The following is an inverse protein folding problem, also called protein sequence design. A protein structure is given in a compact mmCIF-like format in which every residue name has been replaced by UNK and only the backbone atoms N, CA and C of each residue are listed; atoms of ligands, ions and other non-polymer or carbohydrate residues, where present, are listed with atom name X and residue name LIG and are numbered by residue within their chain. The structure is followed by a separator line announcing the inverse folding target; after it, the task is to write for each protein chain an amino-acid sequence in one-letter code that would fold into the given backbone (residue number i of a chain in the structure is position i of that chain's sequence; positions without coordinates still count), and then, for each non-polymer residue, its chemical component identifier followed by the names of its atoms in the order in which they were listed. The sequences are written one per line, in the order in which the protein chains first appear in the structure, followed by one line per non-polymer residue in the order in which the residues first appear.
data_IF_702990577460
#
_entry.id   IF_702990577460
#
_cell.length_a   1.000
_cell.length_b   1.000
_cell.length_c   1.000
_cell.angle_alpha   90.00
_cell.angle_beta   90.00
_cell.angle_gamma   90.00
#
_symmetry.space_group_name_H-M   'P 1'
#
loop_
_entity.id
_entity.type
_entity.pdbx_description
1 polymer ?
#
# COMPACT_ATOMS: atom_id res chain seq x y z
N UNK A 1 19.48 -2.38 -4.35
CA UNK A 1 18.59 -2.44 -3.05
C UNK A 1 17.12 -1.06 -3.98
N UNK A 2 16.48 -1.63 -4.43
CA UNK A 2 14.90 -0.73 -5.77
C UNK A 2 14.53 0.33 -4.94
N UNK A 3 14.31 -0.82 -3.61
CA UNK A 3 12.74 0.23 -2.88
C UNK A 3 13.66 0.55 -1.42
N UNK A 4 14.72 1.10 -0.78
CA UNK A 4 15.72 1.37 0.29
C UNK A 4 14.29 2.16 1.49
N UNK A 5 13.30 2.96 1.00
CA UNK A 5 12.67 3.83 2.23
C UNK A 5 11.96 2.64 2.37
N UNK A 6 11.11 2.01 1.64
CA UNK A 6 10.21 0.77 1.93
C UNK A 6 10.57 -0.29 2.76
N UNK A 7 11.89 -0.82 2.78
CA UNK A 7 12.91 -1.80 3.63
C UNK A 7 12.85 -1.22 5.12
N UNK A 8 13.69 0.27 4.90
CA UNK A 8 13.51 1.04 6.60
C UNK A 8 12.47 1.26 7.25
N UNK A 9 10.77 0.80 6.36
CA UNK A 9 9.44 1.36 6.71
C UNK A 9 9.42 -0.11 7.28
N UNK A 10 9.17 -1.27 6.63
CA UNK A 10 9.25 -2.32 7.30
C UNK A 10 10.48 -3.07 7.81
N UNK A 11 11.25 -2.91 8.20
CA UNK A 11 12.50 -3.12 9.37
C UNK A 11 12.35 -2.52 10.76
N UNK A 12 11.40 -1.48 10.49
CA UNK A 12 11.39 -1.17 11.56
C UNK A 12 9.97 -1.82 12.47
N UNK A 13 9.06 -2.32 11.87
CA UNK A 13 7.69 -3.24 12.60
C UNK A 13 8.86 -4.20 12.88
N UNK A 14 9.48 -4.81 12.14
CA UNK A 14 10.00 -6.22 12.85
C UNK A 14 11.61 -6.24 11.95
N UNK A 15 13.09 -6.37 12.68
CA UNK A 15 13.95 -6.22 12.06
C UNK A 15 13.95 -7.41 10.51
N UNK A 16 14.52 -6.69 9.55
CA UNK A 16 14.80 -8.21 8.26
C UNK A 16 16.19 -7.74 7.76
N UNK A 17 16.78 -8.99 7.61
CA UNK A 17 18.07 -9.35 6.96
C UNK A 17 18.31 -8.50 5.94
N UNK A 18 19.39 -8.13 5.66
CA UNK A 18 19.66 -7.86 3.97
C UNK A 18 19.51 -8.92 2.97
N UNK A 19 19.53 -10.34 3.58
CA UNK A 19 19.45 -11.57 2.48
C UNK A 19 17.86 -11.75 2.10
N UNK A 20 17.54 -11.16 3.36
CA UNK A 20 16.00 -11.59 3.58
C UNK A 20 15.13 -10.56 2.52
N UNK A 21 15.65 -9.16 2.64
CA UNK A 21 15.12 -8.04 1.98
C UNK A 21 15.24 -8.33 0.49
N UNK A 22 16.17 -8.48 0.46
CA UNK A 22 17.13 -8.62 -1.28
C UNK A 22 16.14 -10.10 -1.75
N UNK A 23 15.40 -11.12 -1.29
CA UNK A 23 14.86 -12.30 -1.89
C UNK A 23 13.35 -11.61 -1.83
N UNK A 24 12.56 -10.94 -0.89
CA UNK A 24 11.40 -10.17 -0.98
C UNK A 24 11.01 -9.31 -2.07
N UNK A 25 11.93 -8.49 -1.93
CA UNK A 25 12.39 -7.20 -3.40
C UNK A 25 12.18 -7.95 -4.91
N UNK A 26 12.51 -8.69 -4.60
CA UNK A 26 11.95 -9.59 -6.06
C UNK A 26 10.82 -10.10 -6.42
N UNK A 27 9.93 -10.03 -5.86
CA UNK A 27 8.59 -10.37 -5.59
C UNK A 27 7.77 -8.74 -6.04
N UNK A 28 8.11 -7.84 -5.70
CA UNK A 28 7.56 -6.59 -5.73
C UNK A 28 7.64 -5.83 -7.16
N UNK A 29 6.76 -5.14 -7.36
CA UNK A 29 6.59 -4.79 -9.11
C UNK A 29 6.08 -3.34 -8.86
N UNK A 30 6.79 -2.24 -9.12
CA UNK A 30 5.88 -0.97 -9.69
C UNK A 30 4.60 -0.85 -10.28
N UNK A 31 3.62 -0.57 -9.66
CA UNK A 31 2.70 0.09 -10.38
C UNK A 31 2.06 1.64 -10.32
N UNK A 32 1.99 2.55 -11.25
CA UNK A 32 2.34 3.45 -11.14
C UNK A 32 0.30 4.00 -11.61
N UNK A 33 -0.43 4.40 -11.17
CA UNK A 33 -2.06 4.48 -11.41
C UNK A 33 -1.87 6.47 -11.45
N UNK A 34 -3.09 7.16 -12.69
CA UNK A 34 -3.19 8.12 -12.69
C UNK A 34 -4.79 8.09 -11.74
N UNK A 35 -4.86 9.87 -11.32
CA UNK A 35 -6.28 10.37 -10.61
C UNK A 35 -7.13 9.71 -11.76
N UNK A 36 -7.73 9.04 -10.88
CA UNK A 36 -9.29 8.33 -10.96
C UNK A 36 -9.11 6.79 -11.91
N UNK A 37 -7.95 6.52 -12.25
CA UNK A 37 -7.93 4.86 -12.20
C UNK A 37 -8.30 3.72 -11.43
N UNK A 38 -8.54 2.73 -11.26
CA UNK A 38 -8.97 2.25 -10.10
C UNK A 38 -7.68 1.23 -10.03
N UNK A 39 -7.56 0.84 -8.73
CA UNK A 39 -6.64 -0.62 -8.12
C UNK A 39 -7.27 -1.80 -8.43
N UNK A 40 -8.50 -1.72 -7.71
CA UNK A 40 -9.56 -2.84 -7.67
C UNK A 40 -10.97 -2.36 -8.17
N UNK A 41 -11.65 -2.98 -8.64
CA UNK A 41 -13.27 -2.47 -8.77
C UNK A 41 -14.33 -3.41 -8.22
N UNK A 42 -15.33 -3.10 -7.90
CA UNK A 42 -16.42 -4.43 -7.62
C UNK A 42 -16.79 -4.87 -8.58
N UNK A 43 -17.11 -6.32 -7.66
CA UNK A 43 -16.99 -7.91 -8.83
C UNK A 43 -15.38 -7.92 -9.12
N UNK A 44 -14.56 -7.45 -9.20
CA UNK A 44 -13.25 -8.20 -8.86
C UNK A 44 -12.49 -9.05 -8.07
N UNK A 45 -11.90 -9.75 -7.86
CA UNK A 45 -10.80 -11.04 -7.08
C UNK A 45 -10.02 -10.10 -6.83
N UNK A 46 -9.55 -9.58 -5.22
CA UNK A 46 -8.56 -9.31 -4.56
C UNK A 46 -7.21 -10.32 -4.16
N UNK A 47 -6.50 -10.32 -5.62
CA UNK A 47 -5.35 -11.48 -5.74
C UNK A 47 -3.77 -10.96 -5.29
N UNK A 48 -4.01 -9.80 -5.16
CA UNK A 48 -3.05 -8.69 -5.00
C UNK A 48 -2.40 -8.34 -3.70
N UNK A 49 -1.26 -8.22 -2.69
CA UNK A 49 -1.12 -7.22 -2.01
C UNK A 49 -0.71 -5.97 -2.38
N UNK A 50 -1.04 -4.63 -2.10
CA UNK A 50 -0.55 -3.43 -2.81
C UNK A 50 -0.24 -2.65 -1.41
N UNK A 51 0.94 -2.21 -1.36
CA UNK A 51 1.69 -1.24 -0.48
C UNK A 51 1.79 0.65 -0.99
N UNK A 52 0.85 1.60 -0.71
CA UNK A 52 0.94 2.51 -0.77
C UNK A 52 2.22 3.33 -0.57
N UNK A 53 3.39 3.29 -1.84
CA UNK A 53 4.47 4.59 -1.43
C UNK A 53 4.44 5.75 -1.73
N UNK A 54 3.38 6.22 -2.44
CA UNK A 54 3.14 7.59 -2.59
C UNK A 54 1.44 8.06 -3.24
N UNK A 55 0.88 9.08 -2.91
CA UNK A 55 -0.57 9.63 -3.23
C UNK A 55 -1.30 9.15 -2.35
N UNK A 56 -2.51 9.24 -3.09
CA UNK A 56 -3.65 8.67 -2.03
C UNK A 56 -4.84 7.69 -2.94
N UNK A 57 -5.29 7.04 -2.05
CA UNK A 57 -6.23 5.84 -2.27
C UNK A 57 -7.88 5.90 -1.58
N UNK A 58 -8.68 6.43 -2.40
CA UNK A 58 -10.09 6.81 -1.88
C UNK A 58 -10.71 4.94 -2.05
N UNK A 59 -11.42 4.65 -0.66
CA UNK A 59 -12.03 3.18 -0.78
C UNK A 59 -13.35 3.83 -0.55
N UNK A 60 -14.22 3.22 -1.26
CA UNK A 60 -15.46 3.33 -1.55
C UNK A 60 -16.58 2.15 -2.50
N UNK A 61 -17.79 1.94 -2.07
CA UNK A 61 -18.52 1.35 -2.83
C UNK A 61 -20.21 2.01 -3.02
N UNK A 62 -20.63 1.56 -3.94
CA UNK A 62 -21.94 1.72 -4.93
C UNK A 62 -23.25 0.99 -3.61
N UNK A 63 -24.36 1.83 -3.63
CA UNK A 63 -25.46 1.16 -2.89
C UNK A 63 -26.37 2.00 -3.61
N UNK A 64 -27.17 1.45 -4.41
CA UNK A 64 -28.65 1.32 -5.22
C UNK A 64 -27.97 2.76 -6.25
N UNK A 65 -27.02 2.93 -6.56
CA UNK A 65 -26.67 4.17 -7.64
C UNK A 65 -26.04 5.26 -6.81
N UNK A 66 -25.85 5.59 -5.45
CA UNK A 66 -25.15 6.15 -4.59
C UNK A 66 -23.70 5.58 -4.84
N UNK A 67 -22.94 6.60 -4.56
CA UNK A 67 -21.19 6.35 -3.54
C UNK A 67 -21.22 6.78 -2.45
N UNK A 68 -20.88 6.14 -1.71
CA UNK A 68 -20.46 5.70 0.05
C UNK A 68 -18.97 5.64 -0.20
N UNK A 69 -18.33 6.49 0.65
CA UNK A 69 -16.90 6.63 0.83
C UNK A 69 -16.96 5.75 1.95
N UNK A 70 -15.78 5.15 1.80
CA UNK A 70 -15.52 4.29 3.67
C UNK A 70 -14.39 5.09 4.36
N UNK A 71 -12.87 5.16 3.53
CA UNK A 71 -12.06 5.88 3.93
C UNK A 71 -11.10 6.19 2.78
N UNK A 72 -9.98 7.41 2.95
CA UNK A 72 -9.11 7.36 2.28
C UNK A 72 -7.58 6.41 2.94
N UNK A 73 -6.92 5.74 1.89
CA UNK A 73 -5.91 5.50 2.29
C UNK A 73 -4.74 6.38 1.91
N UNK A 74 -4.03 7.11 2.75
CA UNK A 74 -2.71 7.99 2.57
C UNK A 74 -1.52 7.15 2.95
N UNK A 75 -0.43 8.00 2.34
CA UNK A 75 0.64 7.67 2.35
C UNK A 75 0.95 7.00 3.88
N UNK A 76 0.74 6.03 4.37
CA UNK A 76 1.32 5.66 5.71
C UNK A 76 2.55 5.65 5.72
N UNK A 77 3.21 6.47 6.33
CA UNK A 77 4.31 6.62 7.40
C UNK A 77 3.97 5.95 8.46
N UNK A 78 4.77 4.33 8.80
CA UNK A 78 4.16 3.96 9.52
C UNK A 78 4.71 4.79 10.99
N UNK A 79 3.06 4.70 11.15
CA UNK A 79 2.99 5.33 13.14
C UNK A 79 3.82 5.13 14.16
N UNK A 80 5.09 5.96 14.09
CA UNK A 80 5.81 5.78 15.47
C UNK A 80 4.77 5.49 16.42
N UNK A 81 5.55 4.55 17.58
CA UNK A 81 4.72 4.47 19.08
C UNK A 81 5.04 5.99 19.40
N UNK A 82 4.25 7.11 19.95
CA UNK A 82 5.03 8.12 20.45
C UNK A 82 5.27 7.69 21.82
N UNK A 83 6.32 7.50 22.54
CA UNK A 83 7.12 7.53 24.16
C UNK A 83 5.71 8.27 24.36
N UNK A 84 5.65 7.43 25.42
CA UNK A 84 4.52 7.44 26.63
C UNK A 84 5.79 8.02 27.79
#
# INVERSE_FOLDING_TARGET
MDYPELYQQLARISPITTDAWLDFEKLLSHKQLKRSDFLLQEGEQAINCYILVDGVIRVYFSNDGNEYNKTFLLQVHFPQRSPL
#
